data_IF_798822389641
#
_entry.id   IF_798822389641
#
_cell.length_a   1.000
_cell.length_b   1.000
_cell.length_c   1.000
_cell.angle_alpha   90.00
_cell.angle_beta   90.00
_cell.angle_gamma   90.00
#
_symmetry.space_group_name_H-M   'P 1'
#
loop_
_entity.id
_entity.type
_entity.pdbx_description
1 polymer ?
#
# COMPACT_ATOMS: atom_id res chain seq x y z
N UNK A 1 9.21 -5.60 -12.63
CA UNK A 1 8.17 -5.32 -12.64
C UNK A 1 6.90 -5.72 -11.71
N UNK A 2 6.44 -4.76 -11.21
CA UNK A 2 5.39 -4.86 -10.14
C UNK A 2 4.35 -4.36 -9.78
N UNK A 3 3.36 -4.08 -8.54
CA UNK A 3 2.29 -3.35 -8.43
C UNK A 3 3.04 -2.04 -7.93
N UNK A 4 2.53 -0.96 -7.25
CA UNK A 4 3.00 0.12 -6.38
C UNK A 4 1.45 0.35 -5.66
N UNK A 5 1.45 0.12 -4.42
CA UNK A 5 0.70 0.86 -3.39
C UNK A 5 1.16 2.36 -2.94
N UNK A 6 -0.28 3.28 -3.42
CA UNK A 6 0.57 5.24 -4.14
C UNK A 6 -0.20 5.89 -2.83
N UNK A 7 -0.33 6.75 -3.12
CA UNK A 7 -1.15 8.19 -2.11
C UNK A 7 -2.70 7.86 -1.52
N UNK A 8 -3.34 7.50 -1.79
CA UNK A 8 -4.61 6.85 -2.05
C UNK A 8 -4.97 6.04 -0.78
N UNK A 9 -3.86 5.14 -0.52
CA UNK A 9 -3.77 4.12 0.85
C UNK A 9 -3.37 4.60 2.10
N UNK A 10 -2.98 5.76 2.27
CA UNK A 10 -2.59 6.93 3.22
C UNK A 10 -4.16 7.12 4.22
N UNK A 11 -3.52 6.75 5.74
CA UNK A 11 -5.13 6.97 6.45
C UNK A 11 -5.94 6.10 6.33
N UNK A 12 -6.34 5.28 4.94
CA UNK A 12 -7.34 4.42 4.43
C UNK A 12 -7.18 3.10 4.70
N UNK A 13 -5.79 2.32 4.17
CA UNK A 13 -5.54 1.17 4.73
C UNK A 13 -6.64 0.05 4.67
N UNK A 14 -7.45 -0.10 3.15
CA UNK A 14 -8.25 -1.32 3.01
C UNK A 14 -7.07 -2.12 3.20
N UNK A 15 -7.78 -3.53 3.16
CA UNK A 15 -6.85 -4.83 3.00
C UNK A 15 -7.84 -5.82 2.49
N UNK A 16 -8.36 -5.36 1.66
CA UNK A 16 -9.28 -6.58 0.38
C UNK A 16 -8.20 -6.87 -0.59
N UNK A 17 -7.41 -6.19 -0.24
CA UNK A 17 -5.94 -6.48 -2.00
C UNK A 17 -5.56 -7.50 -1.16
N UNK A 18 -4.60 -7.51 0.77
CA UNK A 18 -4.18 -8.49 0.87
C UNK A 18 -4.67 -9.96 0.38
N UNK A 19 -6.04 -10.25 0.91
CA UNK A 19 -6.44 -11.43 0.38
C UNK A 19 -6.24 -12.17 -0.70
N UNK A 20 -6.50 -11.29 -2.17
CA UNK A 20 -6.56 -11.51 -3.30
C UNK A 20 -5.12 -12.17 -3.57
N UNK A 21 -3.69 -11.66 -3.24
CA UNK A 21 -2.44 -12.11 -3.22
C UNK A 21 -1.83 -12.92 -3.11
N UNK A 22 -1.81 -13.85 -4.31
CA UNK A 22 -1.43 -15.27 -4.15
C UNK A 22 -0.44 -15.74 -3.61
N UNK A 23 1.17 -14.67 -3.59
CA UNK A 23 2.34 -14.90 -2.84
C UNK A 23 2.88 -13.49 -1.89
N UNK A 24 1.79 -13.24 -1.12
CA UNK A 24 1.95 -12.49 0.27
C UNK A 24 2.71 -11.68 0.10
N UNK A 25 2.54 -10.54 -1.56
CA UNK A 25 3.80 -9.54 -1.13
C UNK A 25 3.47 -8.55 -0.65
N UNK A 26 2.39 -8.13 0.25
CA UNK A 26 2.33 -6.90 1.61
C UNK A 26 2.61 -7.14 2.00
N UNK A 27 2.81 -5.72 2.98
CA UNK A 27 3.55 -5.62 4.25
C UNK A 27 3.19 -4.06 4.82
N UNK A 28 2.87 -3.96 6.16
CA UNK A 28 1.65 -3.49 7.07
C UNK A 28 3.03 -2.24 7.79
N UNK A 29 2.61 -1.00 7.42
CA UNK A 29 3.20 0.28 8.21
C UNK A 29 1.91 0.79 8.91
N UNK A 30 2.24 1.40 9.74
CA UNK A 30 1.12 2.19 10.82
C UNK A 30 -0.14 3.08 10.20
N UNK A 31 0.10 3.28 9.02
CA UNK A 31 -1.16 3.80 8.38
C UNK A 31 -1.25 3.26 6.65
N UNK A 32 -0.36 3.04 6.07
CA UNK A 32 -0.76 2.20 4.65
C UNK A 32 0.06 0.93 4.26
N UNK A 33 0.12 0.48 3.34
CA UNK A 33 0.32 -0.82 3.01
C UNK A 33 1.74 -0.51 1.76
N UNK A 34 2.51 -1.57 1.39
CA UNK A 34 3.22 -1.34 0.61
C UNK A 34 3.36 -2.74 -0.23
N UNK A 35 3.56 -2.86 -1.57
CA UNK A 35 4.50 -4.58 -2.18
C UNK A 35 5.75 -4.06 -2.07
N UNK A 36 5.97 -5.86 -2.02
CA UNK A 36 7.79 -6.05 -2.12
C UNK A 36 7.73 -6.09 -3.81
N UNK A 37 8.41 -5.22 -4.37
CA UNK A 37 8.59 -5.64 -5.77
C UNK A 37 9.36 -6.68 -5.88
N UNK A 38 10.19 -7.27 -5.18
CA UNK A 38 11.13 -8.41 -5.36
C UNK A 38 10.04 -10.17 -5.09
N UNK A 39 8.93 -9.81 -4.68
CA UNK A 39 7.86 -11.14 -4.76
C UNK A 39 6.94 -10.99 -5.61
N UNK A 40 6.21 -9.53 -5.82
CA UNK A 40 5.39 -9.21 -6.65
C UNK A 40 5.08 -10.14 -7.93
N UNK A 41 4.27 -11.03 -8.33
CA UNK A 41 4.95 -11.53 -9.90
C UNK A 41 3.70 -10.87 -10.71
N UNK A 42 3.40 -9.32 -10.59
CA UNK A 42 2.85 -8.85 -11.85
C UNK A 42 1.19 -9.40 -12.18
N UNK A 43 0.80 -9.92 -11.01
CA UNK A 43 -0.54 -10.58 -11.67
C UNK A 43 -2.26 -9.65 -11.89
N UNK A 44 -1.77 -8.38 -11.64
CA UNK A 44 -2.94 -7.62 -11.81
C UNK A 44 -4.00 -7.56 -10.99
N UNK A 45 -4.01 -8.68 -9.73
CA UNK A 45 -5.31 -9.30 -9.53
C UNK A 45 -5.97 -8.22 -7.99
N UNK A 46 -4.97 -7.47 -7.43
CA UNK A 46 -4.85 -7.15 -6.42
C UNK A 46 -5.66 -5.44 -6.66
N UNK A 47 -5.29 -4.72 -8.06
CA UNK A 47 -5.38 -3.58 -8.52
C UNK A 47 -7.21 -3.38 -8.00
N UNK A 48 -8.33 -4.22 -8.69
CA UNK A 48 -9.64 -3.98 -9.08
C UNK A 48 -9.97 -4.21 -7.30
N UNK A 49 -9.09 -4.61 -6.58
CA UNK A 49 -9.84 -5.09 -5.15
C UNK A 49 -9.71 -3.89 -4.07
N UNK A 50 -8.64 -2.86 -4.52
CA UNK A 50 -8.74 -1.32 -3.63
C UNK A 50 -9.89 -0.91 -4.34
N UNK A 51 -10.74 -0.30 -3.07
CA UNK A 51 -11.95 0.57 -2.65
C UNK A 51 -11.63 2.18 -3.39
N UNK A 52 -10.29 2.39 -3.35
CA UNK A 52 -9.85 3.72 -3.68
C UNK A 52 -9.16 4.26 -4.36
N UNK A 53 -8.72 3.14 -5.13
CA UNK A 53 -7.81 3.15 -6.40
C UNK A 53 -6.27 3.15 -6.51
N UNK A 54 -5.48 2.30 -5.08
CA UNK A 54 -4.32 2.69 -4.39
C UNK A 54 -3.50 1.89 -5.35
N UNK A 55 -3.84 1.25 -6.03
CA UNK A 55 -2.83 0.07 -6.64
C UNK A 55 -2.27 0.27 -8.24
N UNK A 56 -1.47 0.47 -8.51
CA UNK A 56 -1.04 0.62 -10.08
C UNK A 56 0.45 0.10 -10.16
N UNK A 57 -0.10 -0.90 -11.89
CA UNK A 57 1.56 -1.21 -12.36
C UNK A 57 2.55 0.34 -12.32
N UNK A 58 4.10 -0.43 -11.58
CA UNK A 58 4.99 0.28 -11.69
C UNK A 58 5.01 1.03 -13.14
N UNK A 59 4.65 0.25 -14.75
CA UNK A 59 4.61 0.69 -15.71
C UNK A 59 3.28 1.79 -16.08
N UNK A 60 2.52 1.93 -15.00
CA UNK A 60 1.72 3.00 -14.73
C UNK A 60 1.88 4.30 -14.42
N UNK A 61 3.07 4.13 -13.18
CA UNK A 61 3.22 5.38 -12.42
C UNK A 61 3.79 6.75 -13.13
N UNK A 62 2.63 8.05 -12.86
CA UNK A 62 3.18 9.32 -13.72
C UNK A 62 4.66 9.29 -12.94
N UNK A 63 5.63 10.55 -13.78
CA UNK A 63 6.82 10.58 -13.03
C UNK A 63 6.46 11.55 -11.55
N UNK A 64 5.85 12.29 -11.43
CA UNK A 64 5.30 12.93 -9.54
C UNK A 64 4.58 11.89 -8.95
N UNK A 65 4.88 10.14 -9.31
CA UNK A 65 4.50 9.25 -8.68
C UNK A 65 5.71 8.57 -8.03
N UNK A 66 6.72 8.38 -8.66
CA UNK A 66 7.68 7.14 -8.85
C UNK A 66 8.35 7.30 -7.73
N UNK A 67 8.03 8.47 -6.35
CA UNK A 67 9.07 8.29 -5.02
C UNK A 67 8.39 6.81 -4.23
N UNK A 68 6.97 6.67 -4.86
CA UNK A 68 6.21 5.73 -3.98
C UNK A 68 6.48 4.32 -4.60
N UNK A 69 7.38 4.38 -5.84
CA UNK A 69 8.15 2.87 -5.75
C UNK A 69 9.33 2.56 -5.12
N UNK A 70 10.02 3.61 -4.62
CA UNK A 70 11.25 3.24 -4.07
C UNK A 70 11.00 3.55 -2.45
N UNK A 71 10.14 3.76 -2.63
CA UNK A 71 8.82 3.62 -1.07
C UNK A 71 8.25 2.61 -0.50
N UNK A 72 7.36 1.86 -1.52
CA UNK A 72 7.30 0.23 -1.33
C UNK A 72 8.34 -0.34 -1.34
N UNK A 73 9.52 -0.27 -1.87
CA UNK A 73 10.59 -0.62 -1.96
C UNK A 73 11.47 -1.35 -0.45
N UNK A 74 11.48 0.10 -0.44
CA UNK A 74 12.30 0.29 0.96
C UNK A 74 11.48 -0.34 2.11
N UNK A 75 10.15 0.38 2.56
CA UNK A 75 9.69 -0.28 3.69
C UNK A 75 9.10 -1.76 3.55
N UNK A 76 9.22 -2.15 2.43
CA UNK A 76 8.50 -3.89 2.31
C UNK A 76 9.83 -4.57 2.94
N UNK A 77 10.99 -4.18 3.22
CA UNK A 77 12.01 -4.57 3.84
C UNK A 77 12.32 -4.62 5.24
N UNK A 78 11.57 -3.66 5.95
CA UNK A 78 11.24 -3.10 7.08
C UNK A 78 10.25 -3.41 8.08
N UNK A 79 9.16 -3.77 7.36
CA UNK A 79 7.63 -3.70 7.64
C UNK A 79 7.30 -5.22 7.87
N UNK A 80 6.51 -5.43 9.02
CA UNK A 80 5.72 -6.98 8.88
C UNK A 80 5.00 -7.21 7.61
N UNK A 81 4.74 -8.71 7.10
CA UNK A 81 3.88 -9.11 6.52
C UNK A 81 3.00 -8.94 6.79
N UNK A 82 1.51 -8.92 5.85
CA UNK A 82 0.37 -8.67 6.17
C UNK A 82 0.06 -10.10 5.55
N UNK A 83 -1.63 -10.89 5.52
CA UNK A 83 -1.92 -11.45 4.83
C UNK A 83 -3.34 -11.64 5.53
N UNK A 84 -4.07 -11.11 6.26
CA UNK A 84 -5.32 -10.67 6.73
C UNK A 84 -6.09 -9.99 6.60
N UNK A 85 -7.39 -9.91 6.40
CA UNK A 85 -7.81 -8.58 5.93
C UNK A 85 -8.25 -8.01 7.59
N UNK A 86 -8.15 -6.85 7.51
CA UNK A 86 -8.59 -6.16 8.28
C UNK A 86 -9.59 -4.70 8.17
N UNK A 87 -9.67 -4.53 9.08
CA UNK A 87 -11.09 -3.44 9.07
C UNK A 87 -10.14 -2.28 8.64
N UNK A 88 -10.73 -1.30 7.81
CA UNK A 88 -9.74 -0.23 7.50
C UNK A 88 -9.80 1.06 8.59
N UNK A 89 -8.64 2.41 8.28
CA UNK A 89 -8.80 2.81 9.68
C UNK A 89 -9.94 3.42 10.14
N UNK A 90 -9.61 4.27 11.32
CA UNK A 90 -11.33 4.58 11.54
C UNK A 90 -10.56 6.23 10.87
N UNK A 91 -12.29 6.67 10.43
CA UNK A 91 -12.20 8.22 9.38
C UNK A 91 -11.76 7.70 8.23
N UNK A 92 -11.60 6.79 7.23
CA UNK A 92 -11.03 6.58 6.40
C UNK A 92 -12.17 7.44 5.32
N UNK A 93 -13.14 7.76 5.50
CA UNK A 93 -14.60 7.98 4.79
C UNK A 93 -13.98 9.46 4.69
N UNK A 94 -13.53 10.06 5.60
CA UNK A 94 -13.32 11.46 5.37
C UNK A 94 -11.78 12.05 5.08
N UNK A 95 -10.58 10.83 4.61
CA UNK A 95 -9.56 10.86 3.82
C UNK A 95 -9.45 11.61 2.42
N UNK A 96 -9.22 12.81 2.30
CA UNK A 96 -9.22 13.08 0.82
C UNK A 96 -7.92 14.33 0.78
N UNK A 97 -7.12 13.17 0.57
CA UNK A 97 -5.39 13.88 0.47
C UNK A 97 -5.42 14.50 -1.04
N UNK A 98 -4.41 15.13 -1.49
CA UNK A 98 -3.82 15.19 -2.39
C UNK A 98 -2.31 14.27 -2.39
N UNK A 99 -2.09 14.00 -3.74
CA UNK A 99 -0.91 13.22 -3.14
C UNK A 99 0.54 13.82 -2.68
N UNK A 100 0.79 15.02 -2.40
CA UNK A 100 2.08 15.96 -1.62
C UNK A 100 1.24 15.78 -0.21
N UNK A 101 -0.20 16.39 0.05
CA UNK A 101 -0.29 16.37 1.70
C UNK A 101 -0.11 14.27 2.13
N UNK A 102 -0.47 13.37 1.02
CA UNK A 102 -0.42 12.10 1.31
C UNK A 102 0.92 11.20 2.29
N UNK A 103 2.00 12.25 1.03
CA UNK A 103 3.62 12.02 1.20
C UNK A 103 4.27 12.45 2.56
N UNK A 104 3.29 13.60 2.61
CA UNK A 104 3.81 14.33 4.36
C UNK A 104 3.14 13.68 4.79
N UNK A 105 1.83 12.68 5.20
CA UNK A 105 1.40 11.94 6.33
C UNK A 105 1.80 10.79 6.44
N UNK A 106 2.36 10.42 5.24
CA UNK A 106 2.53 8.68 5.63
C UNK A 106 3.38 8.13 6.31
N UNK A 107 3.26 7.34 7.37
CA UNK A 107 4.33 7.33 8.29
C UNK A 107 5.45 5.98 8.09
N UNK A 108 6.89 6.20 8.21
CA UNK A 108 7.69 5.18 7.89
C UNK A 108 7.78 4.53 9.10
N UNK A 109 6.73 3.78 10.23
CA UNK A 109 6.40 3.69 11.33
C UNK A 109 5.47 2.19 11.04
N UNK A 110 6.64 0.88 11.10
CA UNK A 110 5.78 -0.46 11.04
C UNK A 110 4.61 -0.60 12.03
N UNK A 111 3.82 -1.06 11.26
CA UNK A 111 2.75 -1.42 12.20
C UNK A 111 2.94 -2.26 13.35
N UNK A 112 2.28 -2.10 14.31
CA UNK A 112 2.28 -2.72 16.14
C UNK A 112 1.29 -3.03 16.25
N UNK A 113 0.99 -4.97 16.32
CA UNK A 113 -0.27 -5.10 16.74
C UNK A 113 0.33 -5.28 18.27
N UNK A 114 -0.77 -4.28 19.34
CA UNK A 114 -0.15 -4.65 20.50
C UNK A 114 -1.52 -4.85 21.52
N UNK A 115 -1.92 -6.37 20.70
CA UNK A 115 -2.75 -6.83 21.67
C UNK A 115 -1.89 -7.66 22.46
#
# INVERSE_FOLDING_TARGET
LTYVVKSECVDCKHTTCVKVCPVDCFYEGENTLVIDPDVCIDCAICEPECPVNAIVSDRKLKPEDHHWLDFNKEMSKVWPNIRKVKDPMPGYEDVNYTPDEAWEKVSRIPFKDIT
#
